data_IF_214783565194
#
_entry.id   IF_214783565194
#
_cell.length_a   1.000
_cell.length_b   1.000
_cell.length_c   1.000
_cell.angle_alpha   90.00
_cell.angle_beta   90.00
_cell.angle_gamma   90.00
#
_symmetry.space_group_name_H-M   'P 1'
#
loop_
_entity.id
_entity.type
_entity.pdbx_description
1 polymer ?
#
# COMPACT_ATOMS: atom_id res chain seq x y z
N UNK A 1 -3.15 6.01 33.73
CA UNK A 1 -4.42 5.62 33.00
C UNK A 1 -3.87 5.19 31.67
N UNK A 2 -4.46 4.43 31.51
CA UNK A 2 -4.03 4.16 29.34
C UNK A 2 -4.76 5.22 28.69
N UNK A 3 -3.55 5.92 27.77
CA UNK A 3 -4.20 6.44 27.26
C UNK A 3 -5.24 6.37 26.04
N UNK A 4 -6.70 7.05 25.72
CA UNK A 4 -7.57 6.45 24.70
C UNK A 4 -7.26 6.69 23.37
N UNK A 5 -5.98 7.66 23.20
CA UNK A 5 -5.28 8.35 22.00
C UNK A 5 -4.99 7.40 21.17
N UNK A 6 -4.33 6.25 20.76
CA UNK A 6 -3.45 5.52 20.12
C UNK A 6 -5.00 4.59 19.38
N UNK A 7 -6.12 4.65 20.24
CA UNK A 7 -7.18 4.22 19.70
C UNK A 7 -8.06 4.67 19.06
N UNK A 8 -8.56 6.07 19.47
CA UNK A 8 -8.95 7.32 18.34
C UNK A 8 -8.10 7.49 17.53
N UNK A 9 -6.80 7.13 16.89
CA UNK A 9 -6.23 7.77 16.26
C UNK A 9 -6.23 6.75 15.33
N UNK A 10 -5.96 5.32 15.15
CA UNK A 10 -6.40 4.45 14.10
C UNK A 10 -7.93 4.39 14.01
N UNK A 11 -8.84 4.96 14.71
CA UNK A 11 -10.03 4.48 14.03
C UNK A 11 -10.61 6.25 13.19
N UNK A 12 -9.60 7.51 13.86
CA UNK A 12 -9.70 8.36 12.84
C UNK A 12 -9.31 8.03 11.32
N UNK A 13 -7.76 7.59 11.12
CA UNK A 13 -6.93 7.28 10.12
C UNK A 13 -7.78 6.15 9.74
N UNK A 14 -7.83 5.38 9.98
CA UNK A 14 -9.14 4.26 8.77
C UNK A 14 -10.36 4.84 8.17
N UNK A 15 -11.21 5.77 9.42
CA UNK A 15 -11.99 6.37 8.49
C UNK A 15 -11.54 7.30 7.24
N UNK A 16 -10.40 8.25 7.54
CA UNK A 16 -10.16 9.36 6.42
C UNK A 16 -9.72 8.28 5.35
N UNK A 17 -8.86 7.12 5.62
CA UNK A 17 -8.45 6.57 4.69
C UNK A 17 -9.66 5.48 3.82
N UNK A 18 -11.08 5.30 4.68
CA UNK A 18 -11.83 4.65 3.57
C UNK A 18 -12.77 5.49 2.85
N UNK A 19 -12.43 6.88 3.32
CA UNK A 19 -13.30 8.19 2.78
C UNK A 19 -12.53 7.94 1.08
N UNK A 20 -11.36 8.00 1.11
CA UNK A 20 -10.08 8.59 0.07
C UNK A 20 -10.64 6.87 -0.93
N UNK A 21 -10.85 5.80 -0.43
CA UNK A 21 -10.92 4.72 -0.74
C UNK A 21 -12.38 4.66 -1.74
N UNK A 22 -13.28 5.18 -0.62
CA UNK A 22 -15.33 5.38 -1.12
C UNK A 22 -14.78 6.24 -2.30
N UNK A 23 -14.62 7.38 -2.39
CA UNK A 23 -13.94 8.50 -3.40
C UNK A 23 -13.23 8.19 -4.61
N UNK A 24 -12.24 7.49 -4.49
CA UNK A 24 -11.77 6.97 -5.65
C UNK A 24 -12.39 6.12 -6.20
N UNK A 25 -13.54 5.17 -6.14
CA UNK A 25 -14.07 4.44 -6.09
C UNK A 25 -15.44 5.17 -7.15
N UNK A 26 -16.29 5.71 -6.86
CA UNK A 26 -17.09 6.95 -7.03
C UNK A 26 -17.06 7.92 -7.78
N UNK A 27 -15.73 8.50 -8.22
CA UNK A 27 -15.40 9.95 -8.61
C UNK A 27 -14.59 9.23 -9.58
N UNK A 28 -13.57 8.32 -9.85
CA UNK A 28 -13.09 7.90 -11.25
C UNK A 28 -11.98 8.90 -10.18
N UNK A 29 -11.26 9.20 -9.17
CA UNK A 29 -10.02 10.17 -8.76
C UNK A 29 -8.69 8.97 -8.99
N UNK A 30 -8.94 7.62 -8.79
CA UNK A 30 -7.67 7.25 -9.06
C UNK A 30 -7.70 6.22 -10.83
N UNK A 31 -6.90 6.61 -11.53
CA UNK A 31 -6.66 5.84 -12.71
C UNK A 31 -6.79 4.51 -12.41
N UNK A 32 -5.55 4.27 -11.74
CA UNK A 32 -5.00 2.49 -11.24
C UNK A 32 -6.25 1.62 -11.01
N UNK A 33 -7.01 2.60 -10.09
CA UNK A 33 -8.47 1.73 -10.29
C UNK A 33 -9.25 1.90 -10.89
N UNK A 34 -9.54 3.06 -11.73
CA UNK A 34 -10.87 3.22 -12.56
C UNK A 34 -10.16 1.68 -13.94
N UNK A 35 -9.21 2.27 -14.14
CA UNK A 35 -9.23 1.13 -14.97
C UNK A 35 -8.91 -0.12 -15.16
N UNK A 36 -8.58 -0.37 -13.78
CA UNK A 36 -8.68 -2.10 -13.26
C UNK A 36 -10.41 -2.55 -12.60
N UNK A 37 -11.02 -1.29 -12.36
CA UNK A 37 -12.22 -1.52 -12.01
C UNK A 37 -13.32 -1.92 -13.69
N UNK A 38 -12.92 -1.16 -14.69
CA UNK A 38 -13.43 -1.35 -16.35
C UNK A 38 -12.68 -2.17 -16.92
N UNK A 39 -11.28 -3.07 -17.05
CA UNK A 39 -10.62 -3.94 -17.46
C UNK A 39 -11.27 -5.47 -16.88
N UNK A 40 -10.87 -6.43 -18.04
CA UNK A 40 -10.87 -7.88 -17.84
C UNK A 40 -10.34 -8.07 -16.81
N UNK A 41 -11.06 -8.65 -15.87
CA UNK A 41 -10.71 -9.29 -14.41
C UNK A 41 -9.90 -10.85 -14.24
N UNK A 42 -9.92 -11.32 -15.80
CA UNK A 42 -8.46 -12.42 -16.43
C UNK A 42 -7.63 -11.95 -16.50
N UNK A 43 -7.19 -10.64 -17.06
CA UNK A 43 -6.27 -9.99 -17.50
C UNK A 43 -5.16 -9.63 -16.43
N UNK A 44 -4.00 -9.51 -16.51
CA UNK A 44 -2.76 -9.42 -16.07
C UNK A 44 -2.76 -8.26 -15.30
N UNK A 45 -2.86 -7.51 -16.53
CA UNK A 45 -2.55 -5.69 -16.22
C UNK A 45 -4.16 -5.27 -15.34
N UNK A 46 -4.91 -5.83 -14.79
CA UNK A 46 -5.79 -5.54 -14.12
C UNK A 46 -5.44 -6.09 -12.74
N UNK A 47 -5.26 -6.84 -12.51
CA UNK A 47 -4.33 -7.60 -11.02
C UNK A 47 -3.11 -6.96 -10.83
N UNK A 48 -2.12 -6.22 -11.76
CA UNK A 48 -1.54 -5.60 -11.37
C UNK A 48 -1.81 -4.12 -10.96
N UNK A 49 -3.10 -3.57 -11.78
CA UNK A 49 -3.30 -1.80 -11.68
C UNK A 49 -4.04 -2.22 -10.00
N UNK A 50 -4.78 -3.24 -9.65
CA UNK A 50 -5.64 -3.16 -8.78
C UNK A 50 -4.68 -3.15 -7.16
N UNK A 51 -3.52 -4.23 -7.43
CA UNK A 51 -2.46 -4.50 -6.59
C UNK A 51 -1.34 -3.25 -6.13
N UNK A 52 -1.38 -2.61 -7.62
CA UNK A 52 -0.69 -1.01 -7.54
C UNK A 52 -1.80 -0.20 -6.66
N UNK A 53 -3.08 -0.28 -6.83
CA UNK A 53 -3.85 0.94 -5.79
C UNK A 53 -3.95 0.56 -4.70
N UNK A 54 -4.33 -1.06 -4.28
CA UNK A 54 -3.91 -1.64 -2.94
C UNK A 54 -2.54 -1.10 -2.20
N UNK A 55 -1.16 -1.21 -2.65
CA UNK A 55 -0.56 -0.79 -2.24
C UNK A 55 -0.21 0.84 -1.75
N UNK A 56 -0.97 1.45 -3.01
CA UNK A 56 -1.08 3.22 -2.37
C UNK A 56 -1.83 3.55 -1.41
N UNK A 57 -3.00 2.83 -1.25
CA UNK A 57 -4.05 2.54 -0.47
C UNK A 57 -3.13 2.72 1.25
N UNK A 58 -2.67 1.33 1.28
CA UNK A 58 -2.01 1.23 2.28
C UNK A 58 -0.66 2.14 2.96
N UNK A 59 -0.03 2.86 1.96
CA UNK A 59 1.09 3.91 1.91
C UNK A 59 0.44 5.08 2.77
N UNK A 60 -1.06 5.38 2.13
CA UNK A 60 -1.38 6.27 2.79
C UNK A 60 -2.39 5.91 4.19
N UNK A 61 -2.82 4.91 5.02
CA UNK A 61 -2.88 5.00 5.90
C UNK A 61 -1.18 4.89 6.68
N UNK A 62 0.16 4.59 6.40
CA UNK A 62 1.10 4.51 6.69
C UNK A 62 1.95 5.89 7.06
N UNK A 63 1.48 7.14 6.07
CA UNK A 63 1.68 8.57 5.63
C UNK A 63 0.95 9.44 7.23
N UNK A 64 -0.68 9.10 7.22
CA UNK A 64 -1.38 9.39 8.06
C UNK A 64 -0.89 9.08 9.73
N UNK A 65 -0.41 7.81 9.78
CA UNK A 65 -0.13 7.30 11.07
C UNK A 65 1.13 7.92 11.23
N UNK A 66 2.54 8.26 10.57
CA UNK A 66 3.84 8.16 10.71
C UNK A 66 3.14 10.11 11.17
N UNK A 67 1.90 11.00 10.60
CA UNK A 67 2.00 12.07 10.79
C UNK A 67 1.35 12.38 12.50
N UNK A 68 0.37 11.20 12.79
CA UNK A 68 -0.05 11.04 13.91
C UNK A 68 0.68 11.35 15.17
N UNK A 69 1.89 10.73 14.62
CA UNK A 69 3.50 9.69 15.44
C UNK A 69 4.16 11.13 15.93
N UNK A 70 4.27 11.99 14.73
CA UNK A 70 5.09 13.29 14.73
C UNK A 70 4.53 14.89 14.95
N UNK A 71 2.87 14.83 14.68
CA UNK A 71 2.33 16.21 14.61
C UNK A 71 2.18 16.39 16.50
N UNK A 72 2.59 15.79 17.59
CA UNK A 72 2.48 15.37 19.18
C UNK A 72 3.49 15.70 19.61
N UNK A 73 3.46 15.63 20.82
CA UNK A 73 4.42 15.35 21.74
C UNK A 73 3.91 13.67 22.32
N UNK A 74 3.59 12.94 21.47
CA UNK A 74 3.27 11.63 22.18
C UNK A 74 4.29 11.05 22.90
N UNK A 75 4.02 10.39 24.22
CA UNK A 75 4.66 9.59 25.16
C UNK A 75 4.89 8.45 24.26
N UNK A 76 6.09 7.90 24.51
CA UNK A 76 6.75 6.50 23.39
C UNK A 76 6.14 5.82 24.08
N UNK A 77 5.49 4.97 24.60
CA UNK A 77 4.13 4.29 25.07
C UNK A 77 3.20 4.54 24.10
N UNK A 78 2.88 5.24 23.57
CA UNK A 78 1.55 5.91 22.97
C UNK A 78 1.80 5.54 21.72
N UNK A 79 3.41 5.96 21.12
CA UNK A 79 3.83 5.91 19.93
C UNK A 79 4.11 3.97 19.69
N UNK A 80 4.52 3.56 20.58
CA UNK A 80 4.34 2.06 20.86
C UNK A 80 3.28 1.22 20.25
N UNK A 81 2.40 2.07 21.24
CA UNK A 81 1.08 1.27 20.74
C UNK A 81 0.72 1.57 19.48
N UNK A 82 0.36 2.73 18.91
CA UNK A 82 0.27 3.06 17.87
C UNK A 82 0.22 2.24 16.70
N UNK A 83 1.94 1.93 16.40
CA UNK A 83 2.62 1.20 15.79
C UNK A 83 2.47 -0.45 15.86
N UNK A 84 2.14 -0.83 17.49
CA UNK A 84 1.54 -2.05 17.60
C UNK A 84 0.12 -2.44 16.74
N UNK A 85 -1.04 -1.66 17.15
CA UNK A 85 -1.78 -1.39 16.49
C UNK A 85 -1.62 -1.79 14.86
N UNK A 86 -1.53 -0.77 14.47
CA UNK A 86 -1.28 -0.77 12.97
C UNK A 86 -0.63 -1.91 12.37
N UNK A 87 0.74 -2.27 12.53
CA UNK A 87 1.38 -3.46 12.50
C UNK A 87 0.53 -4.91 12.27
N UNK A 88 -0.25 -5.13 13.15
CA UNK A 88 -1.15 -6.03 13.87
C UNK A 88 -2.84 -5.74 12.64
N UNK A 89 -3.30 -4.89 12.18
CA UNK A 89 -3.92 -4.18 11.23
C UNK A 89 -3.40 -4.47 9.74
N UNK A 90 -2.54 -4.49 9.69
CA UNK A 90 -2.11 -4.77 8.38
C UNK A 90 -1.46 -6.13 8.03
N UNK A 91 -1.15 -6.67 9.22
CA UNK A 91 -0.57 -7.99 9.09
C UNK A 91 -2.14 -8.85 8.53
N UNK A 92 -3.29 -8.39 9.82
CA UNK A 92 -4.51 -9.16 9.35
C UNK A 92 -5.15 -8.42 8.01
N UNK A 93 -5.21 -7.29 7.32
CA UNK A 93 -5.09 -7.23 5.95
C UNK A 93 -4.75 -7.58 4.90
N UNK A 94 -3.22 -8.13 4.85
CA UNK A 94 -2.70 -8.82 4.23
C UNK A 94 -2.83 -10.30 4.07
N UNK A 95 -3.36 -10.95 5.43
CA UNK A 95 -2.99 -11.74 5.64
C UNK A 95 -4.63 -12.81 5.14
N UNK A 96 -5.38 -11.38 4.68
CA UNK A 96 -6.65 -12.12 4.05
C UNK A 96 -6.58 -11.87 2.36
N UNK A 97 -5.30 -11.39 1.60
CA UNK A 97 -5.21 -11.62 0.28
C UNK A 97 -4.78 -12.30 -0.44
N UNK A 98 -5.13 -13.03 -1.44
CA UNK A 98 -4.87 -14.49 -1.95
C UNK A 98 -4.15 -14.17 -3.02
N UNK A 99 -3.51 -13.08 -3.15
CA UNK A 99 -2.78 -13.02 -4.26
C UNK A 99 -1.40 -13.53 -4.55
N UNK A 100 -1.19 -13.54 -5.81
CA UNK A 100 0.46 -14.03 -6.23
C UNK A 100 1.71 -14.22 -5.60
N UNK A 101 2.94 -15.09 -6.35
CA UNK A 101 4.05 -15.90 -5.48
C UNK A 101 5.31 -14.36 -5.28
N UNK A 102 4.11 -13.59 -6.17
CA UNK A 102 5.64 -11.73 -6.08
C UNK A 102 5.38 -10.98 -4.97
N UNK A 103 3.78 -11.00 -4.37
CA UNK A 103 2.99 -10.59 -3.42
C UNK A 103 3.35 -10.87 -2.19
N UNK A 104 4.05 -12.09 -1.92
CA UNK A 104 4.22 -12.51 -0.80
C UNK A 104 6.07 -11.84 -0.58
N UNK A 105 6.88 -11.83 -1.32
CA UNK A 105 8.32 -11.36 -1.26
C UNK A 105 8.03 -9.53 -0.42
N UNK A 106 7.16 -8.91 -1.30
CA UNK A 106 6.78 -7.50 -0.56
C UNK A 106 6.32 -7.24 0.73
N UNK A 107 5.12 -8.57 0.86
CA UNK A 107 4.78 -8.30 1.95
C UNK A 107 5.75 -8.78 3.10
N UNK A 108 6.80 -9.73 3.04
CA UNK A 108 7.35 -10.18 3.82
C UNK A 108 8.30 -8.78 4.06
N UNK A 109 9.18 -8.16 3.54
CA UNK A 109 9.97 -7.38 3.86
C UNK A 109 8.86 -6.15 4.55
N UNK A 110 8.24 -5.83 4.47
CA UNK A 110 7.39 -5.02 5.28
C UNK A 110 6.53 -5.35 6.46
N UNK A 111 6.31 -6.30 6.48
CA UNK A 111 6.37 -7.05 7.85
C UNK A 111 7.16 -7.31 8.54
N UNK A 112 8.47 -7.37 8.17
CA UNK A 112 9.86 -7.17 9.09
C UNK A 112 10.84 -5.95 9.23
N UNK A 113 9.69 -4.66 8.67
CA UNK A 113 10.48 -3.52 8.79
C UNK A 113 9.22 -3.05 9.96
N UNK A 114 8.10 -3.38 10.33
CA UNK A 114 7.29 -3.57 11.08
C UNK A 114 7.43 -3.90 12.41
N UNK A 115 8.02 -5.54 12.07
CA UNK A 115 8.44 -6.12 13.37
C UNK A 115 9.31 -5.52 13.90
N UNK A 116 10.85 -4.86 13.18
CA UNK A 116 11.97 -3.85 13.36
C UNK A 116 11.52 -2.69 14.49
N UNK A 117 10.16 -1.96 13.71
CA UNK A 117 9.54 -1.28 14.49
C UNK A 117 9.29 -0.90 16.21
N UNK A 118 8.53 -2.23 15.99
CA UNK A 118 8.63 -2.48 17.38
C UNK A 118 9.09 -3.18 18.61
N UNK A 119 10.46 -3.87 17.81
CA UNK A 119 11.42 -4.14 18.45
C UNK A 119 11.98 -3.59 18.85
N UNK A 120 12.98 -2.56 18.29
CA UNK A 120 13.80 -1.33 18.76
C UNK A 120 13.43 0.21 18.49
N UNK A 121 13.66 0.16 19.65
CA UNK A 121 13.22 1.65 20.24
C UNK A 121 14.33 2.75 19.57
N UNK A 122 15.43 2.50 19.17
CA UNK A 122 16.71 3.23 18.85
C UNK A 122 16.78 3.75 17.30
N UNK A 123 16.23 3.01 16.46
CA UNK A 123 16.39 2.88 15.01
C UNK A 123 15.02 3.66 14.24
N UNK A 124 14.22 4.32 15.16
CA UNK A 124 13.19 4.73 14.57
C UNK A 124 13.01 5.40 13.19
N UNK A 125 13.46 6.33 12.95
CA UNK A 125 14.10 7.33 11.71
C UNK A 125 14.32 6.66 10.85
N UNK A 126 15.35 5.27 10.98
CA UNK A 126 15.68 4.66 10.11
C UNK A 126 14.69 3.40 9.45
N UNK A 127 13.88 3.41 10.44
CA UNK A 127 13.24 2.03 10.12
C UNK A 127 11.76 3.06 9.30
N UNK A 128 11.33 4.05 9.54
CA UNK A 128 10.38 4.93 8.82
C UNK A 128 11.17 4.93 7.34
N UNK A 129 12.43 5.42 7.19
CA UNK A 129 12.69 5.52 6.09
C UNK A 129 13.08 4.37 5.18
N UNK A 130 12.87 2.89 5.66
CA UNK A 130 12.79 1.64 5.50
C UNK A 130 11.54 1.62 5.10
N UNK A 131 10.64 1.49 5.66
CA UNK A 131 9.21 1.72 5.05
C UNK A 131 9.39 2.49 3.80
N UNK A 132 9.10 3.49 3.84
CA UNK A 132 8.84 4.52 2.85
C UNK A 132 9.74 4.28 1.57
N UNK A 133 10.98 3.75 1.60
CA UNK A 133 12.02 2.81 -0.12
C UNK A 133 11.36 1.85 0.20
N UNK A 134 10.70 1.06 0.66
CA UNK A 134 9.78 -0.14 0.27
C UNK A 134 8.79 0.17 -0.62
N UNK A 135 8.01 0.99 -0.04
CA UNK A 135 7.00 1.38 -0.94
C UNK A 135 6.99 1.74 -2.55
N UNK A 136 8.40 3.03 -2.18
CA UNK A 136 8.71 3.88 -3.67
C UNK A 136 9.81 2.59 -4.91
N UNK A 137 9.76 1.50 -3.97
CA UNK A 137 10.27 0.30 -4.46
C UNK A 137 9.21 -0.66 -5.48
N UNK A 138 8.23 -1.08 -4.61
CA UNK A 138 7.14 -1.96 -5.13
C UNK A 138 6.62 -1.16 -5.77
N UNK A 139 6.36 0.50 -6.17
CA UNK A 139 5.39 0.98 -7.15
C UNK A 139 6.74 1.16 -8.57
N UNK A 140 7.46 1.11 -8.13
CA UNK A 140 8.57 1.74 -9.52
C UNK A 140 8.24 -0.01 -10.05
N UNK A 141 8.35 -0.90 -9.49
CA UNK A 141 8.64 -2.62 -10.35
C UNK A 141 7.05 -2.80 -10.85
N UNK A 142 5.99 -2.23 -10.48
CA UNK A 142 4.32 -2.54 -10.65
C UNK A 142 4.46 -1.60 -11.77
N UNK A 143 4.65 -0.37 -11.94
CA UNK A 143 4.62 0.62 -13.00
C UNK A 143 5.31 0.25 -14.36
N UNK A 144 6.65 -0.61 -13.82
CA UNK A 144 7.46 -0.78 -14.76
C UNK A 144 7.13 -2.54 -15.93
N UNK A 145 6.39 -3.06 -15.45
CA UNK A 145 5.20 -4.25 -15.59
C UNK A 145 4.08 -3.65 -16.72
N UNK A 146 3.07 -2.92 -15.51
CA UNK A 146 2.49 -2.07 -16.40
C UNK A 146 2.85 -1.57 -18.18
N UNK A 147 3.77 -0.73 -18.10
CA UNK A 147 4.19 -0.60 -19.12
C UNK A 147 4.80 -1.52 -19.96
N UNK A 148 5.55 -2.28 -19.70
CA UNK A 148 5.98 -3.62 -20.73
C UNK A 148 4.59 -4.42 -20.95
N UNK A 149 3.86 -4.47 -20.36
CA UNK A 149 1.82 -5.10 -20.73
C UNK A 149 1.41 -4.23 -21.88
N UNK A 150 1.29 -2.68 -21.89
CA UNK A 150 1.02 -1.76 -22.66
C UNK A 150 1.89 -1.78 -23.53
N UNK A 151 3.14 -1.73 -23.57
CA UNK A 151 3.96 -1.73 -24.96
C UNK A 151 4.04 -3.22 -26.03
N UNK A 152 3.30 -4.79 -25.06
CA UNK A 152 3.49 -5.46 -25.70
C UNK A 152 2.73 -5.62 -26.18
N UNK A 153 1.20 -4.70 -26.36
CA UNK A 153 0.35 -5.18 -26.78
C UNK A 153 0.34 -4.53 -28.79
N UNK A 154 1.42 -3.88 -29.13
CA UNK A 154 1.87 -3.45 -30.35
C UNK A 154 2.62 -4.05 -31.33
N UNK A 155 2.72 -4.93 -31.29
CA UNK A 155 3.17 -5.81 -32.34
C UNK A 155 2.31 -7.19 -32.36
N UNK A 156 1.52 -6.87 -33.32
CA UNK A 156 0.80 -7.90 -34.14
C UNK A 156 -0.02 -7.01 -35.43
N UNK A 157 0.62 -5.99 -36.28
CA UNK A 157 0.31 -5.43 -37.37
C UNK A 157 1.39 -6.49 -38.27
N UNK A 158 0.96 -7.66 -38.49
CA UNK A 158 1.59 -8.10 -39.65
C UNK A 158 1.52 -7.74 -40.64
N UNK A 159 2.51 -6.88 -41.36
CA UNK A 159 3.00 -7.10 -42.85
C UNK A 159 2.72 -8.32 -43.94
N UNK A 160 1.55 -8.76 -43.60
CA UNK A 160 0.79 -9.19 -44.80
C UNK A 160 0.52 -8.72 -45.77
N UNK A 161 1.05 -8.20 -47.45
CA UNK A 161 0.62 -7.48 -48.09
C UNK A 161 -0.31 -8.00 -48.92
N UNK A 162 -0.34 -6.98 -50.14
CA UNK A 162 -1.18 -7.53 -51.40
C UNK A 162 -0.92 -6.50 -52.46
N UNK A 163 -0.05 -6.84 -53.60
CA UNK A 163 -0.34 -6.97 -55.26
C UNK A 163 1.22 -5.76 -55.66
#
# INVERSE_FOLDING_TARGET
MKSDYPYLEIIRIAKECRSVLIEDTLKSNSPDLYDSLYSDIKSEIYKIKLELYEIKWIELHWKKMNEAITDRECLLAEKKELISMFAKWYRDYVSNWNYTEFDVVIFEERMDILKSLISVNNEWEQNLKRMKVSFEKSEKILNEKIKALEMGGQLDGDCKGDW
#
